data_IF_026292548474
#
_entry.id   IF_026292548474
#
_cell.length_a   1.000
_cell.length_b   1.000
_cell.length_c   1.000
_cell.angle_alpha   90.00
_cell.angle_beta   90.00
_cell.angle_gamma   90.00
#
_symmetry.space_group_name_H-M   'P 1'
#
loop_
_entity.id
_entity.type
_entity.pdbx_description
1 polymer ?
#
# COMPACT_ATOMS: atom_id res chain seq x y z
N UNK A 1 40.54 49.32 2.68
CA UNK A 1 39.68 48.98 2.27
C UNK A 1 40.35 47.20 2.82
N UNK A 2 40.63 46.56 2.05
CA UNK A 2 41.20 45.06 2.08
C UNK A 2 41.01 44.94 3.86
N UNK A 3 42.01 45.33 4.58
CA UNK A 3 42.19 45.04 6.10
C UNK A 3 41.03 45.07 6.68
N UNK A 4 40.16 45.52 6.35
CA UNK A 4 39.17 46.25 6.92
C UNK A 4 37.83 44.48 6.96
N UNK A 5 37.64 43.88 5.38
CA UNK A 5 37.32 42.97 5.36
C UNK A 5 38.28 41.38 5.60
N UNK A 6 39.05 41.85 5.96
CA UNK A 6 39.97 40.71 6.62
C UNK A 6 39.58 40.53 8.14
N UNK A 7 39.68 41.82 8.49
CA UNK A 7 39.09 41.13 10.20
C UNK A 7 37.58 41.14 10.16
N UNK A 8 36.96 41.33 9.13
CA UNK A 8 35.55 41.04 9.23
C UNK A 8 35.22 39.67 9.07
N UNK A 9 35.86 38.98 8.19
CA UNK A 9 35.90 37.50 8.22
C UNK A 9 36.21 36.31 9.27
N UNK A 10 37.46 36.90 9.90
CA UNK A 10 38.13 36.15 11.19
C UNK A 10 36.88 36.22 12.31
N UNK A 11 36.20 37.70 12.60
CA UNK A 11 35.13 37.65 13.79
C UNK A 11 33.89 36.41 13.17
N UNK A 12 33.62 36.25 12.33
CA UNK A 12 32.47 35.88 11.65
C UNK A 12 32.89 34.30 11.39
N UNK A 13 34.10 33.64 11.36
CA UNK A 13 34.54 32.50 11.59
C UNK A 13 34.60 31.83 13.17
N UNK A 14 35.16 32.93 13.76
CA UNK A 14 35.46 32.72 15.09
C UNK A 14 33.99 32.49 16.13
N UNK A 15 32.69 33.18 15.79
CA UNK A 15 31.49 33.09 16.26
C UNK A 15 30.92 32.07 15.74
N UNK A 16 31.17 31.56 14.52
CA UNK A 16 30.62 30.36 13.42
C UNK A 16 31.22 29.14 14.07
N UNK A 17 32.14 29.33 15.29
CA UNK A 17 32.99 27.83 15.39
C UNK A 17 32.52 27.95 17.17
N UNK A 18 32.53 28.95 17.41
CA UNK A 18 31.75 29.00 19.35
C UNK A 18 30.34 28.51 19.17
N UNK A 19 29.55 28.66 17.74
CA UNK A 19 28.27 28.37 17.90
C UNK A 19 28.11 26.81 17.73
N UNK A 20 29.04 26.70 17.04
CA UNK A 20 29.36 25.04 16.58
C UNK A 20 29.33 23.90 17.82
N UNK A 21 30.48 24.64 18.18
CA UNK A 21 30.92 24.06 19.68
C UNK A 21 29.50 23.73 21.06
N UNK A 22 29.21 25.44 20.99
CA UNK A 22 27.76 25.06 21.82
C UNK A 22 26.49 23.80 21.81
N UNK A 23 26.29 24.00 20.40
CA UNK A 23 25.48 22.97 19.78
C UNK A 23 25.80 21.30 19.85
N UNK A 24 27.02 21.36 19.77
CA UNK A 24 27.68 20.12 20.33
C UNK A 24 27.95 19.63 21.93
N UNK A 25 27.91 20.55 22.79
CA UNK A 25 27.92 20.97 24.00
C UNK A 25 26.44 20.67 24.77
N UNK A 26 25.30 21.17 24.07
CA UNK A 26 23.82 20.88 24.05
C UNK A 26 23.17 19.40 23.73
N UNK A 27 24.12 18.75 22.19
CA UNK A 27 23.99 17.59 22.12
C UNK A 27 24.35 16.75 22.80
N UNK A 28 25.97 16.59 23.56
CA UNK A 28 26.13 15.41 24.57
C UNK A 28 25.41 15.60 25.61
N UNK A 29 24.78 16.89 26.29
CA UNK A 29 24.11 16.57 27.42
C UNK A 29 22.47 16.09 27.16
N UNK A 30 22.23 16.24 25.95
CA UNK A 30 20.98 15.43 25.58
C UNK A 30 20.54 14.26 25.67
N UNK A 31 22.42 13.65 25.04
CA UNK A 31 22.77 11.98 25.22
C UNK A 31 22.93 11.47 26.50
N UNK A 32 23.19 12.17 27.08
CA UNK A 32 23.68 11.76 28.68
C UNK A 32 21.69 11.88 29.82
N UNK A 33 21.10 12.74 29.03
CA UNK A 33 19.45 12.80 30.09
C UNK A 33 18.74 11.36 29.18
N UNK A 34 19.41 11.38 28.09
CA UNK A 34 18.56 9.93 27.04
C UNK A 34 18.88 8.52 27.76
N UNK A 35 20.23 8.61 28.50
CA UNK A 35 21.00 7.19 28.86
C UNK A 35 20.38 7.52 30.62
N UNK A 36 20.33 8.35 31.27
CA UNK A 36 19.52 8.52 32.25
C UNK A 36 18.20 7.97 32.62
N UNK A 37 17.59 8.79 32.20
CA UNK A 37 15.74 8.28 31.75
C UNK A 37 15.59 6.67 31.47
N UNK A 38 16.71 6.25 30.22
CA UNK A 38 16.75 4.39 29.43
C UNK A 38 17.30 3.73 31.36
N UNK A 39 17.92 4.25 31.90
CA UNK A 39 18.41 3.59 32.98
C UNK A 39 17.30 3.49 33.97
N UNK A 40 16.26 4.79 34.47
CA UNK A 40 15.31 4.72 35.05
C UNK A 40 14.55 3.74 34.87
N UNK A 41 14.20 3.71 33.72
CA UNK A 41 12.97 2.91 32.59
C UNK A 41 13.04 1.18 32.68
N UNK A 42 14.44 0.77 33.07
CA UNK A 42 14.88 -0.49 32.92
C UNK A 42 15.18 -0.52 34.65
N UNK A 43 15.06 0.10 35.64
CA UNK A 43 15.34 -0.12 37.22
C UNK A 43 13.71 -0.41 37.54
N UNK A 44 12.63 0.64 37.02
CA UNK A 44 11.35 0.38 37.50
C UNK A 44 10.44 -1.36 36.42
N UNK A 45 11.02 -1.71 35.54
CA UNK A 45 10.58 -2.95 35.03
C UNK A 45 10.99 -3.94 36.05
N UNK A 46 12.15 -3.77 36.50
CA UNK A 46 12.90 -4.63 37.56
C UNK A 46 11.99 -4.69 38.46
N UNK A 47 11.56 -3.43 39.24
CA UNK A 47 10.71 -3.20 40.62
C UNK A 47 9.22 -3.69 40.37
N UNK A 48 8.63 -3.75 39.29
CA UNK A 48 7.25 -4.12 38.76
C UNK A 48 6.55 -5.62 39.16
N UNK A 49 8.14 -6.91 38.80
CA UNK A 49 7.89 -8.25 39.04
C UNK A 49 7.69 -9.11 40.13
N UNK A 50 6.19 -8.73 40.43
CA UNK A 50 5.47 -9.13 41.64
C UNK A 50 5.84 -10.91 41.70
N UNK A 51 6.38 -11.04 43.17
CA UNK A 51 6.41 -12.80 43.13
C UNK A 51 5.10 -13.76 42.70
N UNK A 52 5.86 -15.04 42.12
CA UNK A 52 5.00 -15.91 42.09
C UNK A 52 4.47 -16.96 43.27
N UNK A 53 3.33 -17.15 43.59
CA UNK A 53 2.95 -17.60 44.95
C UNK A 53 2.67 -19.48 44.65
N UNK A 54 4.07 -20.41 45.20
CA UNK A 54 4.09 -21.54 45.30
C UNK A 54 3.12 -22.04 46.01
N UNK A 55 2.41 -22.87 45.58
CA UNK A 55 0.94 -23.71 46.47
C UNK A 55 1.92 -24.66 47.06
N UNK A 56 1.73 -24.68 48.63
CA UNK A 56 2.19 -25.44 49.87
C UNK A 56 1.15 -26.81 49.43
N UNK A 57 1.66 -28.05 49.62
CA UNK A 57 0.14 -28.60 50.30
C UNK A 57 0.94 -29.28 52.17
N UNK A 58 -0.02 -29.72 52.66
CA UNK A 58 -0.10 -29.78 54.36
C UNK A 58 0.93 -31.10 54.23
N UNK A 59 1.26 -31.22 55.82
CA UNK A 59 2.45 -32.06 56.25
C UNK A 59 2.09 -33.44 55.86
N UNK A 60 3.15 -34.44 56.02
CA UNK A 60 3.05 -35.60 56.62
C UNK A 60 3.12 -36.22 57.66
N UNK A 61 2.80 -37.58 58.06
CA UNK A 61 2.90 -38.55 59.18
C UNK A 61 3.80 -39.85 58.21
N UNK A 62 4.03 -40.61 59.09
CA UNK A 62 4.88 -42.00 58.87
C UNK A 62 3.85 -43.67 58.20
N UNK A 63 4.67 -44.11 57.90
CA UNK A 63 4.99 -45.38 57.44
C UNK A 63 5.33 -46.11 56.65
N UNK A 64 6.69 -46.80 57.23
CA UNK A 64 7.76 -47.27 56.31
C UNK A 64 7.23 -48.77 56.50
N UNK A 65 7.94 -50.16 55.86
CA UNK A 65 8.23 -50.09 54.21
C UNK A 65 8.08 -51.36 53.68
N UNK A 66 8.32 -51.35 51.95
CA UNK A 66 8.43 -52.57 51.39
C UNK A 66 8.53 -52.50 49.98
N UNK A 67 8.70 -53.13 48.75
CA UNK A 67 10.13 -53.87 48.66
C UNK A 67 10.49 -53.63 47.14
N UNK A 68 11.54 -53.80 46.64
CA UNK A 68 11.65 -54.36 45.63
C UNK A 68 11.36 -54.09 43.99
N UNK A 69 12.07 -53.80 43.04
CA UNK A 69 13.36 -54.13 42.37
C UNK A 69 13.44 -53.60 40.93
N UNK A 70 15.07 -53.27 40.66
CA UNK A 70 15.31 -53.86 39.13
C UNK A 70 14.90 -53.13 38.16
N UNK A 71 15.14 -52.96 36.81
CA UNK A 71 16.68 -52.62 36.84
C UNK A 71 17.00 -51.64 35.27
N UNK A 72 17.95 -51.11 35.19
CA UNK A 72 18.40 -49.97 34.09
C UNK A 72 18.12 -50.45 32.67
N UNK A 73 18.26 -49.39 31.99
CA UNK A 73 19.52 -49.04 30.56
C UNK A 73 18.73 -48.92 29.18
N UNK A 74 18.88 -47.56 28.75
CA UNK A 74 20.07 -47.43 27.57
C UNK A 74 19.42 -47.98 26.56
N UNK A 75 20.10 -47.41 25.34
CA UNK A 75 20.39 -45.93 24.70
C UNK A 75 19.77 -45.86 23.77
N UNK A 76 20.29 -44.67 22.99
CA UNK A 76 19.92 -44.15 22.04
C UNK A 76 19.93 -44.91 20.78
N UNK A 77 19.41 -44.32 19.41
CA UNK A 77 20.65 -44.07 18.38
C UNK A 77 19.43 -43.15 17.15
N UNK A 78 20.15 -42.96 16.46
CA UNK A 78 19.87 -41.71 15.29
C UNK A 78 19.97 -42.06 14.16
N UNK A 79 18.47 -42.27 12.99
CA UNK A 79 18.88 -41.69 11.62
C UNK A 79 17.62 -40.58 10.88
N UNK A 80 17.97 -39.53 10.17
CA UNK A 80 18.89 -39.52 9.23
C UNK A 80 17.44 -39.71 7.72
N UNK A 81 17.52 -38.41 6.96
CA UNK A 81 17.50 -38.31 5.53
C UNK A 81 16.00 -38.77 4.58
N UNK A 82 15.64 -37.69 4.40
CA UNK A 82 14.61 -37.48 2.54
C UNK A 82 13.49 -37.49 2.66
N UNK A 83 13.25 -36.26 1.38
CA UNK A 83 12.57 -36.42 0.06
C UNK A 83 10.67 -36.59 0.40
N UNK A 84 10.72 -35.34 0.04
CA UNK A 84 9.59 -34.70 -0.99
C UNK A 84 7.72 -35.09 -0.77
N UNK A 85 7.34 -33.74 -1.02
CA UNK A 85 5.79 -33.30 -1.70
C UNK A 85 4.84 -33.95 -1.17
N UNK A 86 3.57 -33.53 -1.51
CA UNK A 86 1.91 -33.09 -1.19
C UNK A 86 1.59 -33.29 -0.14
N UNK A 87 0.69 -32.48 0.57
CA UNK A 87 -0.73 -31.68 0.14
C UNK A 87 -1.78 -33.09 0.11
N UNK A 88 -3.06 -32.12 0.21
CA UNK A 88 -4.54 -32.80 1.21
C UNK A 88 -3.92 -33.17 2.47
N UNK A 89 -5.22 -32.79 3.29
CA UNK A 89 -6.80 -32.73 3.37
C UNK A 89 -7.24 -33.94 3.58
N UNK A 90 -8.25 -33.64 4.20
CA UNK A 90 -9.21 -35.08 4.67
C UNK A 90 -8.76 -36.30 5.41
N UNK A 91 -9.62 -36.50 7.05
CA UNK A 91 -10.36 -37.64 7.42
C UNK A 91 -11.05 -36.62 8.31
N UNK A 92 -12.50 -37.15 8.19
CA UNK A 92 -13.79 -38.57 8.69
C UNK A 92 -12.85 -38.98 10.01
N UNK A 93 -13.59 -39.81 10.96
CA UNK A 93 -15.49 -39.71 11.35
C UNK A 93 -15.33 -40.87 12.42
N UNK A 94 -15.41 -40.61 12.92
CA UNK A 94 -16.88 -42.05 13.55
C UNK A 94 -17.94 -41.90 14.80
N UNK A 95 -19.00 -42.29 14.24
CA UNK A 95 -19.84 -42.63 15.66
C UNK A 95 -19.67 -43.46 16.03
N UNK A 96 -20.33 -43.67 17.35
CA UNK A 96 -21.82 -43.49 18.21
C UNK A 96 -21.97 -43.73 19.67
N UNK A 97 -23.26 -42.93 20.24
CA UNK A 97 -23.90 -43.87 20.93
C UNK A 97 -25.17 -42.73 21.51
N UNK A 98 -26.19 -43.69 21.59
CA UNK A 98 -27.54 -43.27 22.10
C UNK A 98 -28.19 -43.58 23.55
N UNK A 99 -28.71 -42.22 24.08
CA UNK A 99 -29.40 -42.74 25.56
C UNK A 99 -29.93 -41.57 26.22
N UNK A 100 -31.31 -41.71 26.22
CA UNK A 100 -32.45 -40.67 27.33
C UNK A 100 -33.28 -41.26 28.49
N UNK A 101 -33.75 -41.27 29.42
CA UNK A 101 -33.65 -40.10 30.20
C UNK A 101 -33.98 -40.44 31.42
N UNK A 102 -33.92 -39.64 32.34
CA UNK A 102 -34.71 -39.38 33.65
C UNK A 102 -34.80 -38.44 34.08
N UNK A 103 -35.04 -37.78 35.07
CA UNK A 103 -35.99 -36.68 36.14
C UNK A 103 -35.01 -36.49 36.96
N UNK A 104 -35.02 -35.20 37.82
CA UNK A 104 -36.17 -34.66 39.10
C UNK A 104 -35.72 -33.61 39.62
N UNK A 105 -36.97 -32.86 39.36
CA UNK A 105 -36.82 -32.07 40.76
C UNK A 105 -35.50 -30.42 40.99
N UNK A 106 -36.86 -29.75 41.23
CA UNK A 106 -36.89 -28.31 42.06
C UNK A 106 -35.75 -27.29 42.71
N UNK A 107 -35.87 -25.92 42.22
CA UNK A 107 -36.31 -24.80 43.32
C UNK A 107 -36.42 -23.43 43.10
N UNK A 108 -37.13 -22.61 43.39
CA UNK A 108 -38.60 -21.74 43.58
C UNK A 108 -38.06 -20.02 43.51
N UNK A 109 -38.54 -19.45 42.78
CA UNK A 109 -38.43 -18.07 42.16
C UNK A 109 -38.12 -16.78 42.91
N UNK A 110 -37.81 -15.61 42.43
CA UNK A 110 -39.06 -14.34 42.25
C UNK A 110 -38.99 -13.59 40.88
N UNK A 111 -39.20 -12.97 40.33
CA UNK A 111 -40.55 -11.67 40.72
C UNK A 111 -39.50 -10.38 41.12
N UNK A 112 -39.83 -9.43 40.47
CA UNK A 112 -40.81 -8.40 39.54
C UNK A 112 -40.05 -7.20 38.68
N UNK A 113 -40.63 -6.26 38.04
CA UNK A 113 -41.97 -6.46 37.52
C UNK A 113 -41.53 -5.53 35.76
N UNK A 114 -42.82 -5.65 34.71
CA UNK A 114 -42.59 -4.48 33.94
C UNK A 114 -43.25 -3.22 34.00
N UNK A 115 -43.84 -2.25 33.30
CA UNK A 115 -45.30 -2.55 32.95
C UNK A 115 -44.95 -1.83 31.13
N UNK A 116 -46.19 -2.35 30.50
CA UNK A 116 -45.93 -2.01 28.93
C UNK A 116 -46.22 -0.62 28.69
N UNK A 117 -46.37 -0.24 27.39
CA UNK A 117 -47.26 0.57 26.40
C UNK A 117 -47.43 1.81 26.47
N UNK A 118 -47.39 2.12 25.40
CA UNK A 118 -48.69 2.72 24.20
C UNK A 118 -48.34 3.70 22.75
N UNK A 119 -48.81 2.51 21.91
CA UNK A 119 -49.36 3.70 20.66
C UNK A 119 -48.42 4.59 19.33
N UNK A 120 -49.33 4.16 18.32
CA UNK A 120 -48.33 4.88 17.43
C UNK A 120 -48.78 6.22 16.81
N UNK A 121 -47.83 6.54 16.21
CA UNK A 121 -48.64 8.02 14.83
C UNK A 121 -47.50 8.02 13.65
N UNK A 122 -48.40 8.14 12.78
CA UNK A 122 -47.54 8.21 11.29
C UNK A 122 -47.54 9.97 10.72
N UNK A 123 -47.27 10.32 10.25
CA UNK A 123 -46.45 11.35 9.53
C UNK A 123 -47.29 12.79 9.55
N UNK A 124 -45.86 14.04 9.49
CA UNK A 124 -46.83 15.33 9.27
C UNK A 124 -46.02 15.87 8.15
N UNK A 125 -46.69 15.80 6.94
CA UNK A 125 -47.05 16.66 5.36
C UNK A 125 -47.20 18.00 5.36
N UNK A 126 -46.24 18.95 5.92
CA UNK A 126 -46.28 20.93 5.15
C UNK A 126 -45.13 21.12 5.00
N UNK A 127 -44.39 22.39 4.31
CA UNK A 127 -45.08 22.81 3.14
C UNK A 127 -44.37 23.39 2.08
N UNK A 128 -44.47 23.71 0.84
CA UNK A 128 -43.99 24.71 0.03
C UNK A 128 -43.71 26.05 0.57
N UNK A 129 -43.55 27.13 0.01
CA UNK A 129 -44.16 27.97 -0.41
C UNK A 129 -43.64 28.16 -1.83
N UNK A 130 -44.26 29.08 -2.49
CA UNK A 130 -44.37 28.75 -4.05
C UNK A 130 -43.36 30.07 -4.48
N UNK A 131 -42.87 29.53 -5.76
CA UNK A 131 -42.42 30.72 -6.92
C UNK A 131 -41.88 32.14 -6.50
N UNK A 132 -40.52 32.04 -7.54
CA UNK A 132 -40.07 33.68 -8.26
C UNK A 132 -39.58 33.38 -9.62
N UNK A 133 -40.54 34.14 -10.57
CA UNK A 133 -40.06 33.46 -11.89
C UNK A 133 -39.48 34.84 -12.61
N UNK A 134 -38.43 34.92 -12.79
CA UNK A 134 -38.16 36.29 -13.81
C UNK A 134 -36.73 36.05 -14.85
N UNK A 135 -37.55 35.90 -16.17
CA UNK A 135 -36.49 36.33 -16.91
C UNK A 135 -35.02 35.66 -17.49
N UNK A 136 -34.66 34.48 -18.53
CA UNK A 136 -34.59 34.99 -19.91
C UNK A 136 -35.39 36.04 -20.58
N UNK A 137 -34.57 36.79 -21.97
CA UNK A 137 -33.63 36.20 -23.22
C UNK A 137 -32.76 37.30 -22.97
N UNK A 138 -31.46 36.85 -24.02
CA UNK A 138 -31.15 37.58 -25.25
C UNK A 138 -30.27 37.09 -25.73
N UNK A 139 -30.78 36.51 -27.01
CA UNK A 139 -29.25 35.96 -28.18
C UNK A 139 -28.73 37.25 -28.94
N UNK A 140 -27.87 37.46 -28.73
CA UNK A 140 -27.08 38.39 -29.97
C UNK A 140 -25.73 37.76 -30.46
N UNK A 141 -25.78 38.00 -32.18
CA UNK A 141 -24.55 37.40 -33.21
C UNK A 141 -23.78 37.95 -33.80
N UNK A 142 -23.04 37.91 -34.35
CA UNK A 142 -21.71 38.36 -35.19
C UNK A 142 -21.89 39.69 -35.90
N UNK A 143 -20.88 40.78 -36.02
CA UNK A 143 -20.53 40.80 -37.36
C UNK A 143 -19.44 40.25 -38.11
N UNK A 144 -19.35 40.29 -39.37
CA UNK A 144 -18.60 39.99 -40.39
C UNK A 144 -17.28 40.96 -40.79
N UNK A 145 -16.23 40.95 -41.14
CA UNK A 145 -15.07 41.27 -42.07
C UNK A 145 -14.18 40.75 -42.16
N UNK A 146 -14.03 39.74 -43.30
CA UNK A 146 -13.81 40.24 -44.85
C UNK A 146 -12.58 40.76 -45.44
N UNK A 147 -11.96 39.76 -46.47
CA UNK A 147 -11.73 40.21 -47.48
C UNK A 147 -10.02 40.34 -47.35
N UNK A 148 -8.97 39.56 -47.74
CA UNK A 148 -8.05 39.83 -48.56
C UNK A 148 -7.18 38.16 -48.67
N UNK A 149 -7.36 37.36 -49.67
CA UNK A 149 -6.55 36.91 -51.16
C UNK A 149 -5.23 36.25 -51.30
N UNK A 150 -5.37 35.78 -51.94
CA UNK A 150 -4.08 34.71 -52.44
C UNK A 150 -2.94 35.89 -53.00
N UNK A 151 -2.19 34.75 -53.43
CA UNK A 151 -1.83 33.64 -54.43
C UNK A 151 -0.66 32.66 -53.74
N UNK A 152 -1.16 31.39 -54.27
CA UNK A 152 -0.86 30.25 -54.67
C UNK A 152 0.53 30.02 -54.91
N UNK A 153 1.33 28.77 -54.75
CA UNK A 153 2.85 27.94 -54.77
C UNK A 153 2.38 26.83 -55.44
N UNK A 154 2.21 27.14 -56.95
CA UNK A 154 1.99 25.59 -57.56
C UNK A 154 3.28 24.74 -57.88
N UNK A 155 3.88 23.38 -57.54
CA UNK A 155 4.29 22.42 -58.45
C UNK A 155 5.55 22.51 -58.74
N UNK A 156 6.82 21.84 -59.33
CA UNK A 156 6.46 20.23 -59.81
C UNK A 156 7.19 19.22 -59.42
N UNK A 157 6.88 17.88 -59.92
CA UNK A 157 8.14 17.26 -59.34
C UNK A 157 8.79 15.84 -60.00
N UNK A 158 8.62 15.11 -60.57
CA UNK A 158 9.76 13.88 -61.03
C UNK A 158 10.98 13.89 -59.93
N UNK A 159 11.60 12.72 -59.99
CA UNK A 159 10.85 11.41 -60.96
C UNK A 159 12.31 9.87 -60.35
N UNK A 160 11.10 8.88 -60.43
CA UNK A 160 12.03 7.40 -59.51
C UNK A 160 13.11 6.76 -60.25
N UNK A 161 13.51 5.85 -59.50
CA UNK A 161 14.48 5.04 -59.53
C UNK A 161 14.18 3.36 -59.16
N UNK A 162 13.09 2.65 -59.99
CA UNK A 162 13.43 1.12 -60.84
C UNK A 162 13.82 0.06 -59.04
N UNK A 163 12.64 -0.91 -59.16
CA UNK A 163 13.04 -1.91 -58.62
C UNK A 163 13.14 -2.80 -59.72
N UNK A 164 13.67 -4.40 -58.70
CA UNK A 164 13.77 -6.00 -59.70
C UNK A 164 14.87 -6.37 -59.00
N UNK A 165 15.32 -7.81 -59.39
CA UNK A 165 13.98 -8.79 -59.41
C UNK A 165 13.61 -9.57 -58.00
N UNK A 166 12.49 -10.66 -58.23
CA UNK A 166 12.41 -11.17 -57.56
C UNK A 166 13.82 -12.42 -57.31
N UNK A 167 13.46 -13.34 -56.49
CA UNK A 167 13.81 -14.87 -56.57
C UNK A 167 13.17 -15.49 -56.23
N UNK A 168 12.26 -16.54 -56.96
CA UNK A 168 10.72 -16.88 -56.13
C UNK A 168 11.32 -19.16 -55.83
N UNK A 169 11.21 -19.74 -55.06
CA UNK A 169 11.59 -20.99 -55.23
C UNK A 169 10.25 -21.44 -53.82
N UNK A 170 9.39 -22.24 -54.25
CA UNK A 170 9.24 -23.48 -53.23
C UNK A 170 9.16 -24.90 -53.47
N UNK A 171 8.71 -25.66 -52.80
CA UNK A 171 8.39 -25.70 -51.60
C UNK A 171 8.74 -26.83 -51.07
N UNK A 172 9.22 -27.41 -49.85
CA UNK A 172 9.15 -28.70 -48.85
C UNK A 172 8.29 -28.05 -47.31
N UNK A 173 8.10 -29.02 -46.79
CA UNK A 173 7.34 -29.07 -45.03
C UNK A 173 6.83 -30.41 -44.57
N UNK A 174 6.43 -31.26 -43.54
CA UNK A 174 6.83 -30.21 -42.68
C UNK A 174 7.37 -30.88 -41.37
N UNK A 175 7.91 -30.85 -40.26
CA UNK A 175 7.09 -31.05 -39.15
C UNK A 175 8.22 -30.89 -38.18
N UNK A 176 7.97 -30.61 -36.79
CA UNK A 176 7.49 -29.50 -36.13
C UNK A 176 7.99 -28.51 -34.89
N UNK A 177 7.15 -27.50 -33.99
CA UNK A 177 7.27 -26.68 -32.83
C UNK A 177 8.37 -27.27 -32.48
N UNK A 178 9.11 -26.09 -31.89
CA UNK A 178 9.55 -25.07 -30.77
C UNK A 178 8.65 -24.06 -30.07
N UNK A 179 9.52 -23.72 -29.15
CA UNK A 179 8.12 -22.56 -28.57
C UNK A 179 8.43 -21.13 -29.17
N UNK A 180 7.73 -20.18 -28.84
CA UNK A 180 7.60 -18.83 -28.86
C UNK A 180 8.68 -18.44 -28.03
N UNK A 181 9.53 -18.00 -27.44
CA UNK A 181 10.39 -17.20 -26.77
C UNK A 181 9.73 -15.94 -26.54
N UNK A 182 8.53 -15.61 -25.95
CA UNK A 182 8.34 -13.69 -25.02
C UNK A 182 9.32 -13.25 -25.12
N UNK A 183 9.55 -12.42 -25.71
CA UNK A 183 11.03 -11.41 -24.86
C UNK A 183 10.43 -10.67 -23.40
N UNK A 184 10.85 -11.40 -22.36
CA UNK A 184 10.99 -10.39 -20.97
C UNK A 184 11.54 -9.90 -20.93
N UNK A 185 11.56 -8.57 -21.15
CA UNK A 185 12.17 -7.17 -20.50
C UNK A 185 12.05 -6.96 -18.79
N UNK A 186 13.46 -7.11 -18.61
CA UNK A 186 13.94 -6.38 -17.10
C UNK A 186 14.11 -5.72 -16.90
N UNK A 187 13.71 -4.61 -15.90
CA UNK A 187 14.07 -3.40 -15.80
C UNK A 187 14.57 -3.07 -14.09
N UNK A 188 15.07 -2.77 -13.46
CA UNK A 188 15.42 -2.63 -12.27
C UNK A 188 15.52 -0.60 -12.11
N UNK A 189 14.75 -0.53 -10.87
CA UNK A 189 14.41 0.76 -10.18
C UNK A 189 15.14 0.34 -8.92
N UNK A 190 15.88 1.41 -8.56
CA UNK A 190 17.10 1.98 -7.93
C UNK A 190 16.85 2.95 -7.17
N UNK A 191 17.09 3.43 -6.05
CA UNK A 191 17.28 4.30 -4.94
C UNK A 191 18.69 4.69 -4.62
N UNK A 192 19.10 5.95 -5.14
CA UNK A 192 20.17 6.27 -4.66
C UNK A 192 20.49 6.55 -3.46
N UNK A 193 21.72 6.48 -2.56
CA UNK A 193 22.13 6.89 -1.37
C UNK A 193 23.24 7.52 -1.73
N UNK A 194 22.83 9.03 -1.51
CA UNK A 194 23.97 10.24 -1.31
C UNK A 194 24.86 9.96 -0.46
N UNK A 195 25.49 9.04 0.72
CA UNK A 195 25.96 8.60 1.54
C UNK A 195 27.55 7.66 0.71
N UNK A 196 26.82 6.94 0.09
CA UNK A 196 26.98 5.97 -0.35
C UNK A 196 26.73 5.11 -1.34
N UNK A 197 28.20 5.34 -2.37
CA UNK A 197 28.09 4.82 -3.83
C UNK A 197 27.83 3.89 -4.25
N UNK A 198 27.53 2.67 -3.79
CA UNK A 198 26.36 1.51 -3.80
C UNK A 198 25.19 1.85 -4.32
N UNK A 199 24.56 1.38 -5.53
CA UNK A 199 23.86 1.57 -6.21
C UNK A 199 22.90 -0.48 -5.25
N UNK A 200 22.32 -0.20 -4.61
CA UNK A 200 21.29 -1.53 -4.16
C UNK A 200 20.13 -1.33 -4.93
N UNK A 201 19.67 -2.42 -5.24
CA UNK A 201 18.51 -2.70 -5.90
C UNK A 201 17.51 -2.67 -4.95
N UNK A 202 16.62 -1.96 -5.16
CA UNK A 202 15.30 -1.39 -4.85
C UNK A 202 14.07 -2.09 -5.06
N UNK A 203 13.69 -2.51 -6.46
CA UNK A 203 12.69 -3.26 -7.07
C UNK A 203 12.95 -3.24 -8.18
N UNK A 204 12.72 -5.07 -8.74
CA UNK A 204 12.80 -5.44 -10.14
C UNK A 204 11.84 -5.38 -10.63
N UNK A 205 11.31 -5.21 -12.04
CA UNK A 205 10.03 -5.05 -13.06
C UNK A 205 10.24 -6.11 -14.00
N UNK A 206 9.14 -6.93 -14.51
CA UNK A 206 9.65 -7.79 -15.86
C UNK A 206 8.39 -7.52 -16.95
N UNK A 207 8.47 -7.10 -17.62
CA UNK A 207 7.27 -6.96 -18.23
C UNK A 207 6.53 -8.36 -19.61
N UNK A 208 5.51 -9.04 -18.66
CA UNK A 208 5.07 -10.58 -19.44
C UNK A 208 4.02 -10.03 -20.22
N UNK A 209 3.58 -8.86 -20.96
CA UNK A 209 2.61 -8.94 -21.68
C UNK A 209 2.49 -7.93 -21.63
N UNK A 210 0.59 -7.29 -22.96
CA UNK A 210 -0.02 -6.28 -22.69
C UNK A 210 -1.40 -6.77 -22.05
N UNK A 211 -2.04 -5.48 -22.15
CA UNK A 211 -3.22 -5.73 -21.43
C UNK A 211 -4.67 -6.25 -22.16
N UNK A 212 -4.38 -6.20 -23.53
CA UNK A 212 -5.35 -7.16 -24.42
C UNK A 212 -5.61 -8.30 -23.96
N UNK A 213 -4.56 -9.37 -24.57
CA UNK A 213 -4.00 -10.78 -24.19
C UNK A 213 -3.99 -11.41 -22.79
N UNK A 214 -4.12 -9.92 -21.77
CA UNK A 214 -4.45 -10.03 -20.18
C UNK A 214 -6.08 -10.62 -20.19
N UNK A 215 -6.47 -9.44 -20.99
CA UNK A 215 -7.88 -9.56 -20.43
C UNK A 215 -8.74 -10.76 -21.76
N UNK A 216 -8.10 -10.66 -22.97
CA UNK A 216 -8.60 -12.14 -23.90
C UNK A 216 -8.90 -13.41 -22.80
N UNK A 217 -7.96 -13.18 -21.43
CA UNK A 217 -7.76 -15.10 -21.10
C UNK A 217 -8.82 -14.94 -19.57
N UNK A 218 -9.94 -13.41 -20.12
CA UNK A 218 -10.84 -13.47 -18.61
C UNK A 218 -12.36 -13.24 -19.04
N UNK A 219 -13.05 -13.54 -18.57
CA UNK A 219 -14.76 -13.21 -18.34
C UNK A 219 -14.75 -11.84 -19.30
N UNK A 220 -15.47 -11.45 -19.21
CA UNK A 220 -15.61 -10.18 -20.63
C UNK A 220 -15.68 -9.14 -20.03
N UNK A 221 -16.66 -8.99 -18.75
CA UNK A 221 -17.35 -8.04 -18.14
C UNK A 221 -15.98 -7.86 -17.21
N UNK A 222 -14.79 -8.45 -17.00
CA UNK A 222 -13.28 -8.42 -16.21
C UNK A 222 -12.74 -7.00 -16.82
N UNK A 223 -12.73 -6.99 -18.66
CA UNK A 223 -12.09 -5.60 -18.98
C UNK A 223 -13.09 -4.03 -18.53
N UNK A 224 -13.67 -4.37 -18.57
CA UNK A 224 -15.17 -3.27 -18.51
C UNK A 224 -14.87 -2.96 -16.58
N UNK A 225 -15.01 -3.81 -15.77
CA UNK A 225 -15.11 -3.34 -14.67
C UNK A 225 -13.10 -2.78 -14.21
N UNK A 226 -11.91 -3.13 -14.88
CA UNK A 226 -11.25 -2.65 -14.73
C UNK A 226 -11.42 -1.20 -15.77
N UNK A 227 -11.49 -1.07 -16.73
CA UNK A 227 -11.48 -0.07 -16.92
C UNK A 227 -12.55 1.61 -16.33
N UNK A 228 -13.48 0.87 -15.91
CA UNK A 228 -14.32 1.92 -15.00
C UNK A 228 -13.52 2.27 -13.95
N UNK A 229 -12.77 1.12 -13.33
CA UNK A 229 -11.88 1.51 -11.97
C UNK A 229 -10.65 1.97 -12.16
N UNK A 230 -9.70 2.01 -13.00
CA UNK A 230 -8.92 2.93 -13.71
C UNK A 230 -9.22 4.13 -13.83
N UNK A 231 -10.46 4.22 -14.45
CA UNK A 231 -10.97 6.29 -15.15
C UNK A 231 -11.37 6.50 -13.60
N UNK A 232 -11.98 5.70 -12.80
CA UNK A 232 -11.72 6.10 -11.24
C UNK A 232 -10.41 6.58 -10.43
N UNK A 233 -9.52 5.76 -10.38
CA UNK A 233 -8.09 5.73 -10.48
C UNK A 233 -7.61 7.19 -10.61
N UNK A 234 -7.71 7.29 -11.98
CA UNK A 234 -6.81 7.95 -12.59
C UNK A 234 -7.70 9.52 -11.92
N UNK A 235 -8.81 9.50 -11.62
CA UNK A 235 -9.84 10.79 -10.99
C UNK A 235 -9.26 10.88 -9.60
N UNK A 236 -9.21 10.08 -9.04
CA UNK A 236 -9.07 10.16 -7.33
C UNK A 236 -7.01 10.82 -7.35
N UNK A 237 -6.39 10.54 -8.31
CA UNK A 237 -5.06 10.68 -8.50
C UNK A 237 -5.20 12.37 -8.45
N UNK A 238 -6.00 12.80 -9.87
CA UNK A 238 -6.16 14.34 -10.35
C UNK A 238 -6.46 14.69 -9.55
N UNK A 239 -7.30 14.86 -8.65
CA UNK A 239 -7.59 15.26 -7.29
C UNK A 239 -6.63 15.34 -5.94
N UNK A 240 -6.49 14.30 -6.33
CA UNK A 240 -4.67 15.07 -5.08
C UNK A 240 -4.03 15.56 -5.53
N UNK A 241 -3.92 15.49 -6.74
CA UNK A 241 -3.04 16.82 -7.40
C UNK A 241 -3.46 17.92 -7.18
N UNK A 242 -4.55 18.50 -7.82
CA UNK A 242 -5.57 19.66 -7.70
C UNK A 242 -4.97 20.27 -5.71
N UNK A 243 -6.02 19.42 -4.94
CA UNK A 243 -5.46 19.77 -3.66
C UNK A 243 -4.21 20.24 -3.29
N UNK A 244 -3.21 19.64 -4.19
CA UNK A 244 -1.52 19.56 -3.28
C UNK A 244 -0.92 18.40 -2.72
N UNK A 245 -2.15 17.55 -2.69
CA UNK A 245 -1.28 16.66 -2.08
C UNK A 245 -0.42 15.56 -2.40
N UNK A 246 -0.42 16.09 -3.70
CA UNK A 246 1.09 15.36 -5.02
C UNK A 246 1.80 16.75 -5.25
N UNK A 247 2.62 17.28 -4.18
CA UNK A 247 3.74 18.33 -4.40
C UNK A 247 4.36 17.64 -6.26
N UNK A 248 4.39 18.55 -7.05
CA UNK A 248 5.43 18.21 -8.14
C UNK A 248 6.46 18.02 -8.32
N UNK A 249 7.24 17.20 -8.32
CA UNK A 249 8.73 17.56 -8.57
C UNK A 249 9.59 17.17 -9.75
N UNK A 250 10.21 17.87 -9.98
CA UNK A 250 10.77 18.21 -11.79
C UNK A 250 9.26 18.33 -12.98
N UNK A 251 8.48 18.11 -12.56
CA UNK A 251 7.70 18.21 -13.42
C UNK A 251 6.41 17.00 -13.22
N UNK A 252 7.03 16.14 -12.45
CA UNK A 252 6.33 14.92 -12.14
C UNK A 252 4.95 14.70 -11.71
N UNK A 253 4.18 13.97 -11.51
CA UNK A 253 2.76 13.46 -10.92
C UNK A 253 3.48 12.68 -9.76
N UNK A 254 3.64 13.04 -8.22
CA UNK A 254 4.09 12.29 -7.26
C UNK A 254 3.21 11.22 -6.80
N UNK A 255 1.75 11.52 -6.54
CA UNK A 255 1.20 10.59 -5.98
C UNK A 255 1.02 9.40 -6.69
N UNK A 256 0.24 8.83 -6.24
CA UNK A 256 0.11 7.10 -6.69
C UNK A 256 -1.63 6.90 -6.38
N UNK A 257 -1.66 5.71 -7.14
CA UNK A 257 -3.20 4.71 -6.29
C UNK A 257 -2.87 3.35 -6.86
N UNK A 258 -3.42 2.76 -6.04
CA UNK A 258 -3.87 1.40 -6.88
C UNK A 258 -5.05 0.57 -6.60
N UNK A 259 -5.65 -0.45 -7.07
CA UNK A 259 -6.96 -0.93 -7.07
C UNK A 259 -6.85 -2.34 -7.15
N UNK A 260 -7.44 -3.62 -5.97
CA UNK A 260 -7.58 -5.03 -6.37
C UNK A 260 -8.80 -4.91 -7.63
N UNK A 261 -8.54 -5.99 -8.56
CA UNK A 261 -9.34 -6.58 -9.50
C UNK A 261 -9.49 -7.92 -9.21
N UNK A 262 -10.60 -8.65 -8.88
CA UNK A 262 -10.68 -9.54 -8.61
C UNK A 262 -11.26 -10.33 -9.90
N UNK A 263 -10.08 -11.24 -10.43
CA UNK A 263 -10.29 -12.14 -11.43
C UNK A 263 -10.58 -13.56 -11.78
N UNK A 264 -11.32 -14.31 -10.54
CA UNK A 264 -11.82 -15.57 -9.94
C UNK A 264 -12.12 -15.31 -8.55
N UNK A 265 -13.15 -16.37 -8.11
CA UNK A 265 -13.22 -17.04 -6.61
C UNK A 265 -12.24 -16.69 -5.66
N UNK A 266 -11.03 -16.80 -6.20
CA UNK A 266 -9.76 -17.24 -5.49
C UNK A 266 -8.53 -16.40 -5.49
N UNK A 267 -8.62 -15.31 -7.09
CA UNK A 267 -7.58 -14.99 -7.47
C UNK A 267 -7.67 -13.36 -7.63
N UNK A 268 -7.20 -12.08 -7.13
CA UNK A 268 -7.18 -11.24 -7.29
C UNK A 268 -5.67 -10.37 -8.24
N UNK A 269 -5.47 -9.49 -9.48
CA UNK A 269 -4.48 -8.55 -9.24
C UNK A 269 -4.82 -7.13 -8.70
N UNK A 270 -3.38 -6.79 -8.79
CA UNK A 270 -3.60 -5.48 -8.72
C UNK A 270 -3.36 -4.38 -9.91
N UNK A 271 -4.18 -3.34 -10.12
CA UNK A 271 -3.63 -2.44 -10.93
C UNK A 271 -2.84 -1.02 -10.18
N UNK A 272 -2.10 -0.41 -10.96
CA UNK A 272 -1.31 0.38 -10.38
C UNK A 272 -0.99 1.43 -11.51
N UNK A 273 -0.43 3.19 -10.79
CA UNK A 273 -0.32 3.51 -12.24
C UNK A 273 1.11 3.42 -12.01
N UNK A 274 1.98 4.05 -13.59
CA UNK A 274 2.97 4.12 -13.74
C UNK A 274 3.28 5.17 -13.58
N UNK A 275 5.31 4.73 -13.53
CA UNK A 275 5.96 5.88 -13.27
C UNK A 275 6.15 6.80 -14.27
N UNK A 276 7.02 7.88 -13.59
CA UNK A 276 6.99 8.94 -14.83
C UNK A 276 6.14 9.73 -15.45
N UNK A 277 4.89 9.62 -14.90
CA UNK A 277 3.95 10.29 -15.19
C UNK A 277 4.57 11.63 -15.44
N UNK A 278 3.62 12.60 -16.05
CA UNK A 278 3.78 14.48 -16.19
C UNK A 278 2.39 14.90 -15.64
N UNK A 279 2.58 16.40 -14.83
CA UNK A 279 1.76 16.68 -14.51
C UNK A 279 0.65 17.79 -15.58
N UNK A 280 1.22 17.87 -16.55
CA UNK A 280 0.69 18.99 -17.54
C UNK A 280 0.28 18.15 -18.68
N UNK A 281 0.24 16.48 -18.38
CA UNK A 281 -0.89 15.60 -19.28
C UNK A 281 -2.14 15.03 -19.04
N UNK A 282 -2.91 14.92 -19.68
CA UNK A 282 -4.43 14.11 -18.93
C UNK A 282 -3.88 12.68 -18.83
N UNK A 283 -3.94 11.99 -17.66
CA UNK A 283 -4.07 10.53 -17.51
C UNK A 283 -4.56 9.86 -18.66
N UNK A 284 -3.99 8.47 -19.29
CA UNK A 284 -4.81 7.63 -19.72
C UNK A 284 -4.75 5.83 -19.20
N UNK A 285 -5.84 5.59 -19.46
CA UNK A 285 -6.33 4.17 -18.78
C UNK A 285 -5.01 3.14 -19.32
N UNK A 286 -5.03 3.53 -20.88
CA UNK A 286 -4.44 2.04 -21.99
C UNK A 286 -2.67 2.35 -21.35
N UNK A 287 -2.10 3.43 -21.28
CA UNK A 287 -0.71 3.93 -21.57
C UNK A 287 -0.18 4.17 -20.02
N UNK A 288 -1.38 4.14 -19.20
CA UNK A 288 -0.32 4.86 -17.84
C UNK A 288 -0.91 4.26 -16.31
N UNK A 289 -1.55 3.18 -16.63
CA UNK A 289 -1.85 1.87 -15.62
C UNK A 289 -1.23 0.80 -16.34
N UNK A 290 -0.30 -0.28 -15.20
CA UNK A 290 -0.29 -1.41 -15.37
C UNK A 290 -0.90 -2.44 -14.59
N UNK A 291 -0.88 -3.23 -14.86
CA UNK A 291 -1.42 -4.56 -13.65
C UNK A 291 -0.60 -5.51 -13.34
N UNK A 292 -0.10 -5.44 -12.32
CA UNK A 292 0.91 -6.27 -11.43
C UNK A 292 -0.12 -8.19 -11.14
N UNK A 293 0.25 -8.55 -11.86
CA UNK A 293 -0.04 -10.25 -12.19
C UNK A 293 0.86 -10.99 -10.57
N UNK A 294 2.27 -10.91 -9.97
CA UNK A 294 2.62 -11.12 -8.94
C UNK A 294 3.24 -10.42 -8.26
N UNK A 295 4.00 -10.68 -7.32
CA UNK A 295 5.26 -9.98 -6.67
C UNK A 295 5.86 -11.08 -5.73
N UNK A 296 7.41 -11.11 -5.85
CA UNK A 296 7.88 -12.26 -5.14
C UNK A 296 8.29 -11.05 -4.25
N UNK A 297 8.33 -11.59 -2.56
CA UNK A 297 8.89 -10.82 -1.57
C UNK A 297 10.61 -10.82 -1.21
N UNK A 298 11.39 -12.29 -1.92
CA UNK A 298 12.28 -12.74 -1.60
C UNK A 298 13.35 -11.66 -2.31
N UNK A 299 12.89 -11.70 -3.56
CA UNK A 299 13.63 -10.94 -5.02
C UNK A 299 13.13 -9.61 -4.97
N UNK A 300 12.30 -9.52 -4.39
CA UNK A 300 11.62 -8.02 -4.29
C UNK A 300 11.83 -7.61 -5.98
N UNK A 301 10.69 -8.13 -6.18
CA UNK A 301 10.02 -7.88 -7.94
C UNK A 301 8.93 -8.12 -8.56
N UNK A 302 8.49 -7.93 -9.24
CA UNK A 302 7.21 -7.71 -9.82
C UNK A 302 7.31 -8.09 -11.14
N UNK A 303 6.16 -9.08 -11.60
CA UNK A 303 5.46 -9.38 -12.84
C UNK A 303 4.48 -8.65 -13.32
N UNK A 304 4.90 -7.71 -14.69
CA UNK A 304 3.02 -6.68 -14.99
C UNK A 304 3.07 -7.13 -16.38
N UNK A 305 2.03 -6.52 -16.38
CA UNK A 305 1.01 -6.26 -17.86
C UNK A 305 1.01 -4.66 -18.15
N UNK A 306 1.70 -3.94 -19.96
CA UNK A 306 1.12 -3.03 -20.15
C UNK A 306 0.93 -2.65 -21.15
N UNK A 307 -0.01 -2.11 -22.32
CA UNK A 307 0.42 -1.85 -22.90
C UNK A 307 1.42 -1.12 -23.77
N UNK A 308 1.44 -0.27 -23.00
CA UNK A 308 3.36 0.96 -23.08
C UNK A 308 4.03 -0.35 -23.13
N UNK A 309 5.20 0.12 -23.89
CA UNK A 309 6.19 -1.49 -24.27
C UNK A 309 7.36 -0.70 -22.97
N UNK A 310 8.05 0.59 -23.23
CA UNK A 310 9.02 0.69 -22.04
C UNK A 310 8.32 1.28 -20.95
N UNK A 311 6.98 1.21 -20.20
CA UNK A 311 6.72 1.36 -19.13
C UNK A 311 7.39 0.45 -17.97
N UNK A 312 6.98 1.56 -17.09
CA UNK A 312 7.34 1.11 -15.45
C UNK A 312 6.68 1.13 -14.33
N UNK A 313 5.85 -0.05 -13.99
CA UNK A 313 4.65 0.63 -12.79
C UNK A 313 5.48 1.23 -11.62
N UNK A 314 4.69 2.25 -10.43
CA UNK A 314 5.01 3.08 -9.77
C UNK A 314 5.99 2.11 -8.49
N UNK A 315 7.01 2.74 -8.46
CA UNK A 315 8.19 2.17 -7.28
C UNK A 315 7.20 1.97 -5.96
N UNK A 316 5.94 2.18 -5.51
CA UNK A 316 5.35 1.80 -4.29
C UNK A 316 4.66 0.33 -4.49
N UNK A 317 4.49 -0.45 -5.75
CA UNK A 317 3.76 -2.02 -6.17
C UNK A 317 4.21 -2.66 -4.52
N UNK A 318 5.77 -2.54 -3.98
CA UNK A 318 5.88 -3.55 -2.73
C UNK A 318 5.49 -3.11 -1.83
N UNK A 319 5.28 -2.13 -1.21
CA UNK A 319 4.47 -1.67 -0.42
C UNK A 319 3.00 -1.84 0.00
N UNK A 320 2.18 -1.15 -1.61
CA UNK A 320 0.94 -1.58 -1.99
C UNK A 320 0.84 -3.37 -1.65
N UNK A 321 1.80 -4.14 -2.46
CA UNK A 321 1.49 -5.50 -2.19
C UNK A 321 1.16 -6.05 -0.73
N UNK A 322 2.07 -5.31 0.32
CA UNK A 322 2.08 -5.77 1.45
C UNK A 322 1.21 -5.32 1.85
N UNK A 323 0.71 -3.91 2.18
CA UNK A 323 -0.67 -3.93 2.90
C UNK A 323 -1.78 -4.28 2.62
N UNK A 324 -1.92 -4.63 0.82
CA UNK A 324 -3.09 -5.66 0.91
C UNK A 324 -3.02 -6.95 1.19
N UNK A 325 -1.61 -7.76 1.45
CA UNK A 325 -1.81 -8.36 2.95
C UNK A 325 -1.47 -8.45 3.73
N UNK A 326 -1.37 -7.43 4.61
CA UNK A 326 -1.42 -7.20 6.17
C UNK A 326 -2.66 -7.45 6.85
N UNK A 327 -3.93 -7.39 6.22
CA UNK A 327 -5.33 -7.31 7.04
C UNK A 327 -5.45 -9.15 7.37
N UNK A 328 -4.60 -9.88 6.24
CA UNK A 328 -4.67 -11.50 7.01
C UNK A 328 -3.57 -11.33 7.83
N UNK A 329 -2.30 -11.02 7.83
CA UNK A 329 -1.59 -11.35 8.87
C UNK A 329 -1.52 -11.44 10.34
N UNK A 330 -2.30 -9.64 10.54
CA UNK A 330 -2.98 -8.48 11.68
C UNK A 330 -4.64 -9.21 11.81
N UNK A 331 -5.03 -10.27 11.05
CA UNK A 331 -6.43 -10.84 11.59
C UNK A 331 -7.52 -9.53 11.72
N UNK A 332 -7.35 -8.52 10.44
CA UNK A 332 -8.16 -7.22 10.42
C UNK A 332 -9.54 -7.57 10.11
N UNK A 333 -10.03 -7.01 10.74
CA UNK A 333 -12.04 -7.26 10.30
C UNK A 333 -12.91 -6.82 8.90
N UNK A 334 -11.80 -6.00 7.79
CA UNK A 334 -11.97 -5.53 6.22
C UNK A 334 -10.76 -5.61 5.96
N UNK A 335 -10.66 -6.05 4.93
CA UNK A 335 -9.55 -5.75 4.02
C UNK A 335 -9.25 -4.77 2.74
N UNK A 336 -8.88 -3.96 2.77
CA UNK A 336 -8.89 -2.75 1.98
C UNK A 336 -8.57 -3.56 0.16
N UNK A 337 -9.55 -2.66 -0.81
CA UNK A 337 -8.84 -3.15 -1.78
C UNK A 337 -8.94 -1.81 -2.46
N UNK A 338 -8.55 -0.24 -2.40
CA UNK A 338 -7.60 0.35 -2.32
C UNK A 338 -6.71 1.18 -1.86
N UNK A 339 -6.16 1.54 -2.57
CA UNK A 339 -4.78 2.49 -1.64
C UNK A 339 -4.50 4.00 -2.47
N UNK A 340 -4.59 4.71 -1.57
CA UNK A 340 -3.99 5.67 -2.17
C UNK A 340 -2.47 6.77 -1.60
N UNK A 341 -1.68 6.80 -2.25
CA UNK A 341 -0.20 7.45 -2.19
C UNK A 341 -0.53 8.86 -2.22
N UNK A 342 -0.20 10.15 -1.50
CA UNK A 342 0.27 11.38 -1.69
C UNK A 342 1.57 11.85 -1.00
N UNK A 343 2.42 12.92 -1.92
CA UNK A 343 3.38 13.34 -1.37
C UNK A 343 3.32 14.67 -0.51
N UNK A 344 2.41 15.03 0.02
CA UNK A 344 2.17 15.87 1.15
C UNK A 344 3.31 15.84 2.23
N UNK A 345 3.75 17.21 2.75
CA UNK A 345 4.97 16.90 3.67
C UNK A 345 4.36 17.15 5.11
N UNK A 346 3.39 15.70 5.54
CA UNK A 346 2.86 15.71 7.14
C UNK A 346 4.32 16.00 7.91
N UNK A 347 4.18 16.96 8.76
CA UNK A 347 5.59 16.78 9.67
C UNK A 347 4.86 15.85 11.41
N UNK A 348 5.67 15.08 11.50
CA UNK A 348 6.19 14.67 12.92
C UNK A 348 4.72 15.31 13.96
N UNK A 349 4.75 16.63 14.02
CA UNK A 349 3.84 17.70 14.73
C UNK A 349 2.53 17.65 14.23
N UNK A 350 2.15 17.58 13.24
CA UNK A 350 1.06 17.97 12.23
C UNK A 350 0.34 16.49 12.16
N UNK A 351 0.93 15.52 11.90
CA UNK A 351 0.60 14.13 12.27
C UNK A 351 -0.01 13.67 13.43
N UNK A 352 0.30 14.14 14.63
CA UNK A 352 0.08 14.20 16.25
C UNK A 352 -0.75 14.80 16.52
N UNK A 353 -1.04 16.26 15.90
CA UNK A 353 -1.64 17.13 16.06
C UNK A 353 -3.66 16.30 15.56
N UNK A 354 -3.08 15.81 14.77
CA UNK A 354 -4.39 15.05 13.86
C UNK A 354 -4.47 13.73 14.14
N UNK A 355 -3.93 12.95 14.87
CA UNK A 355 -4.02 11.69 15.61
C UNK A 355 -3.43 10.63 14.56
N UNK A 356 -3.44 10.99 13.12
CA UNK A 356 -2.15 10.16 12.42
C UNK A 356 -1.20 9.62 12.69
N UNK A 357 -0.82 7.90 12.77
CA UNK A 357 -0.09 7.21 12.89
C UNK A 357 0.76 7.50 12.05
N UNK A 358 2.39 7.66 12.36
CA UNK A 358 3.68 8.55 11.41
C UNK A 358 4.38 7.13 11.75
N UNK A 359 5.55 6.82 10.61
CA UNK A 359 6.94 6.08 11.26
C UNK A 359 7.51 6.51 11.62
N UNK A 360 8.38 6.03 13.06
CA UNK A 360 9.39 6.44 14.29
C UNK A 360 10.30 6.39 13.20
N UNK A 361 10.80 6.59 12.20
CA UNK A 361 11.83 7.22 11.37
C UNK A 361 11.30 7.12 9.38
N UNK A 362 11.91 7.89 9.15
CA UNK A 362 11.73 7.90 7.76
C UNK A 362 11.76 7.35 6.43
N UNK A 363 10.64 6.86 6.06
CA UNK A 363 10.30 6.17 4.98
C UNK A 363 10.23 6.53 3.62
N UNK A 364 11.60 6.72 3.19
CA UNK A 364 12.05 7.51 2.36
C UNK A 364 11.96 6.73 0.42
N UNK A 365 11.50 5.45 0.86
CA UNK A 365 11.38 4.96 -0.16
C UNK A 365 10.71 4.07 -0.17
N UNK A 366 10.49 2.31 -0.95
CA UNK A 366 9.79 0.97 -0.65
C UNK A 366 10.32 0.17 -0.60
N UNK A 367 11.37 -0.11 -0.46
CA UNK A 367 12.30 -0.82 0.37
C UNK A 367 12.04 -1.88 1.05
N UNK A 368 12.62 -3.65 1.22
CA UNK A 368 12.27 -4.32 2.39
C UNK A 368 12.11 -3.31 3.97
N UNK A 369 12.96 -2.34 4.15
CA UNK A 369 13.09 -2.03 5.12
C UNK A 369 12.23 -1.03 5.52
N UNK A 370 11.53 -0.11 4.88
CA UNK A 370 10.76 0.80 4.70
C UNK A 370 9.29 0.17 4.72
N UNK A 371 9.06 -0.60 4.30
CA UNK A 371 7.78 -1.44 3.98
C UNK A 371 7.65 -2.23 5.10
N UNK A 372 8.53 -3.02 5.92
CA UNK A 372 8.53 -3.67 7.35
C UNK A 372 8.10 -2.27 8.18
N UNK A 373 8.78 -1.55 8.51
CA UNK A 373 8.27 0.25 9.31
C UNK A 373 7.24 0.28 9.09
N UNK A 374 6.00 0.33 7.81
CA UNK A 374 4.85 0.61 7.56
C UNK A 374 4.26 -0.79 7.85
N UNK A 375 4.45 -2.28 7.95
CA UNK A 375 3.80 -3.02 8.44
C UNK A 375 3.88 -2.99 9.95
N UNK A 376 4.90 -2.68 10.64
CA UNK A 376 5.00 -2.72 12.37
C UNK A 376 3.50 -1.67 12.51
N UNK A 377 3.76 -0.16 11.92
CA UNK A 377 2.32 0.71 12.11
C UNK A 377 0.74 -0.02 12.10
N UNK A 378 1.06 -0.79 10.84
CA UNK A 378 -0.61 -1.66 10.93
C UNK A 378 -0.66 -2.49 12.12
N UNK A 379 0.28 -3.25 12.54
CA UNK A 379 0.22 -4.23 13.54
C UNK A 379 -0.20 -3.53 14.73
N UNK A 380 0.15 -2.16 15.09
CA UNK A 380 -0.31 -1.53 15.93
C UNK A 380 -1.63 -0.45 16.14
N UNK A 381 -1.75 -0.59 14.62
CA UNK A 381 -3.23 0.46 13.84
C UNK A 381 -3.93 -0.24 12.88
N UNK A 382 -5.15 -1.00 13.43
CA UNK A 382 -5.57 -1.71 12.38
C UNK A 382 -6.51 -1.06 11.43
N UNK A 383 -6.55 -1.22 10.46
CA UNK A 383 -8.03 -1.14 9.15
C UNK A 383 -9.03 -2.09 9.59
N UNK A 384 -10.24 -1.33 9.49
CA UNK A 384 -10.89 -0.29 8.91
C UNK A 384 -11.09 0.87 10.20
N UNK A 385 -10.72 0.76 11.26
CA UNK A 385 -10.98 1.75 12.06
C UNK A 385 -9.40 2.95 12.44
N UNK A 386 -8.35 2.68 11.66
CA UNK A 386 -7.69 3.01 10.99
C UNK A 386 -7.08 3.27 9.45
N UNK A 387 -7.59 4.38 8.64
CA UNK A 387 -7.02 4.56 7.08
C UNK A 387 -5.96 5.36 6.52
N UNK A 388 -5.52 5.95 7.55
CA UNK A 388 -4.38 6.78 6.82
C UNK A 388 -3.15 6.76 7.81
N UNK A 389 -1.85 6.52 7.44
CA UNK A 389 -0.70 6.57 7.67
C UNK A 389 0.43 7.07 7.14
N UNK A 390 1.13 7.73 8.20
CA UNK A 390 2.20 8.85 7.58
C UNK A 390 3.70 8.10 7.75
N UNK A 391 4.11 8.12 6.07
CA UNK A 391 5.35 7.66 6.16
C UNK A 391 6.34 8.93 6.38
N UNK A 392 6.96 9.28 7.41
CA UNK A 392 7.70 10.72 7.72
C UNK A 392 8.44 10.92 6.71
N UNK A 393 8.55 12.06 6.37
CA UNK A 393 9.46 12.69 5.44
C UNK A 393 9.02 12.51 4.22
N UNK A 394 8.05 12.03 3.45
CA UNK A 394 7.57 11.33 2.32
C UNK A 394 6.06 11.59 2.22
N UNK A 395 5.11 11.30 2.66
CA UNK A 395 3.68 11.70 1.89
C UNK A 395 2.77 10.77 3.41
N UNK A 396 1.92 10.44 2.90
CA UNK A 396 0.46 9.53 3.39
C UNK A 396 0.55 8.26 2.52
N UNK A 397 -0.28 6.96 3.21
CA UNK A 397 -0.80 6.01 2.45
C UNK A 397 -1.79 6.04 2.96
N UNK A 398 -2.55 5.89 2.43
CA UNK A 398 -4.17 6.00 3.05
C UNK A 398 -5.26 4.61 2.16
N UNK A 399 -5.54 3.87 2.93
CA UNK A 399 -6.09 2.50 3.05
C UNK A 399 -7.66 2.10 2.88
N UNK A 400 -8.41 2.16 1.71
CA UNK A 400 -9.84 2.06 1.57
C UNK A 400 -10.61 1.00 1.03
N UNK A 401 -11.87 0.43 1.15
CA UNK A 401 -12.81 -0.63 0.68
C UNK A 401 -12.99 -0.49 -1.02
N UNK A 402 -12.73 0.89 -1.09
CA UNK A 402 -12.89 1.30 -2.76
C UNK A 402 -12.29 2.92 -3.02
N UNK A 403 -12.12 3.08 -4.11
CA UNK A 403 -11.04 4.21 -4.57
C UNK A 403 -12.42 5.35 -4.38
N UNK A 404 -13.77 5.19 -4.49
CA UNK A 404 -14.30 6.24 -3.93
C UNK A 404 -14.45 6.57 -2.46
N UNK A 405 -14.34 5.99 -1.56
CA UNK A 405 -13.46 6.06 -0.38
C UNK A 405 -12.45 6.61 -0.07
N UNK A 406 -11.75 6.33 -0.46
CA UNK A 406 -10.21 6.92 -1.15
C UNK A 406 -10.18 8.30 -1.19
N UNK A 407 -11.43 8.94 -2.34
CA UNK A 407 -11.15 9.82 -2.74
C UNK A 407 -11.99 10.86 -1.65
N UNK A 408 -12.98 10.66 -0.70
CA UNK A 408 -13.71 10.58 0.16
C UNK A 408 -13.28 10.95 1.27
N UNK A 409 -12.49 10.13 1.87
CA UNK A 409 -11.53 10.13 2.67
C UNK A 409 -10.09 11.00 2.90
N UNK A 410 -9.59 11.22 1.78
CA UNK A 410 -8.85 12.20 1.17
C UNK A 410 -9.35 13.56 1.28
N UNK A 411 -10.65 14.03 1.18
CA UNK A 411 -11.25 15.16 1.25
C UNK A 411 -11.66 15.94 2.47
N UNK A 412 -11.85 14.82 2.90
CA UNK A 412 -12.76 14.77 4.46
C UNK A 412 -11.32 14.83 5.56
N UNK A 413 -10.52 14.09 5.56
CA UNK A 413 -9.42 14.10 6.59
C UNK A 413 -8.04 14.27 6.10
N UNK A 414 -7.63 14.71 5.07
CA UNK A 414 -6.32 15.21 4.16
C UNK A 414 -6.26 16.56 4.03
N UNK A 415 -7.34 17.00 2.95
CA UNK A 415 -7.45 18.00 2.52
C UNK A 415 -7.54 19.08 3.21
N UNK A 416 -7.90 19.00 4.82
CA UNK A 416 -8.26 20.38 5.47
C UNK A 416 -6.59 20.57 6.25
N UNK A 417 -5.75 19.76 6.32
CA UNK A 417 -4.42 19.79 6.76
C UNK A 417 -3.66 20.16 5.70
N UNK A 418 -3.59 20.25 4.55
CA UNK A 418 -2.41 20.49 3.37
C UNK A 418 -2.18 21.85 3.66
#
# INVERSE_FOLDING_TARGET
MERSRRHKRKKQDGESKRKRQKQKEEEVKAEEQVEEVKTQVTQDKEATKKPEQTKQEPPKEDVQPQSTSEDSNQVEDQSKTLIRDEALANDESVSSTQAEPEASVQSEPSAQAEPEASVQSEPSTQAEPEASVQSEPSTQAEPEASVQSEPSTQAEPEAPVQSEPSTQAEPEAPVPSEASTKEIEEKTQTAQNEEDDSCSVVFSVHRIGNLESFFEQLPGEKKTEFEEKAALMISTVQGVIEAGGSPAKDGLVTANASFKLQISDTKYVFAVLRSGLQVDKPLNVQSDVCIITQFDPTHWAADFVSDLEDAVPTSDVPIYWMSYKAGKRFKWTKLPTAILHGHSMFSREMAQKVCFPITPEPTLASTPLDTQTVLDLYETNSYPETKIFIREGHGFLLLASSLQEASEEFEASIVPNL
#
